data_IF_471617822456
#
_entry.id   IF_471617822456
#
_cell.length_a   1.000
_cell.length_b   1.000
_cell.length_c   1.000
_cell.angle_alpha   90.00
_cell.angle_beta   90.00
_cell.angle_gamma   90.00
#
_symmetry.space_group_name_H-M   'P 1'
#
loop_
_entity.id
_entity.type
_entity.pdbx_description
1 polymer ?
#
# COMPACT_ATOMS: atom_id res chain seq x y z
N UNK A 1 -48.61 48.40 -29.86
CA UNK A 1 -47.43 48.09 -29.85
C UNK A 1 -47.43 47.08 -28.78
N UNK A 2 -47.13 45.60 -28.34
CA UNK A 2 -47.42 44.95 -27.36
C UNK A 2 -45.81 43.91 -26.87
N UNK A 3 -44.97 44.40 -26.44
CA UNK A 3 -43.61 43.93 -26.47
C UNK A 3 -44.06 42.63 -25.52
N UNK A 4 -43.66 41.16 -26.02
CA UNK A 4 -43.51 39.92 -25.37
C UNK A 4 -41.89 40.14 -24.70
N UNK A 5 -41.60 39.99 -23.48
CA UNK A 5 -40.41 39.70 -22.85
C UNK A 5 -40.68 38.18 -22.96
N UNK A 6 -39.10 37.58 -23.33
CA UNK A 6 -39.18 35.92 -22.94
C UNK A 6 -38.11 35.96 -21.82
N UNK A 7 -38.78 35.34 -21.03
CA UNK A 7 -37.87 35.24 -19.53
C UNK A 7 -37.08 33.63 -19.82
N UNK A 8 -35.46 33.95 -20.20
CA UNK A 8 -34.87 32.89 -20.07
C UNK A 8 -34.28 32.67 -18.47
N UNK A 9 -35.19 31.29 -18.75
CA UNK A 9 -34.72 30.59 -17.20
C UNK A 9 -33.40 30.27 -17.38
N UNK A 10 -32.57 31.13 -16.87
CA UNK A 10 -31.21 29.98 -16.67
C UNK A 10 -31.06 29.14 -15.32
N UNK A 11 -31.63 28.02 -15.81
CA UNK A 11 -31.20 26.61 -15.24
C UNK A 11 -29.36 26.35 -14.79
N UNK A 12 -29.24 27.46 -13.33
CA UNK A 12 -28.50 27.00 -12.72
C UNK A 12 -28.55 25.89 -12.00
N UNK A 13 -27.42 24.58 -12.57
CA UNK A 13 -27.45 23.61 -12.80
C UNK A 13 -26.34 23.71 -10.97
N UNK A 14 -26.86 24.09 -9.72
CA UNK A 14 -26.42 23.81 -8.62
C UNK A 14 -25.87 22.14 -8.23
N UNK A 15 -24.62 22.21 -8.86
CA UNK A 15 -23.56 21.34 -8.41
C UNK A 15 -23.05 21.71 -6.91
N UNK A 16 -23.78 21.91 -6.05
CA UNK A 16 -23.16 21.84 -4.66
C UNK A 16 -22.56 20.72 -4.07
N UNK A 17 -21.34 20.34 -5.20
CA UNK A 17 -20.29 19.13 -4.61
C UNK A 17 -19.74 19.08 -3.60
N UNK A 18 -20.50 18.51 -2.39
CA UNK A 18 -19.95 18.19 -0.78
C UNK A 18 -18.78 18.68 -0.62
N UNK A 19 -18.41 19.69 -0.35
CA UNK A 19 -17.02 20.19 0.44
C UNK A 19 -17.35 20.02 1.73
N UNK A 20 -17.00 18.57 2.16
CA UNK A 20 -16.56 18.01 3.25
C UNK A 20 -14.91 17.23 3.57
N UNK A 21 -14.28 17.47 4.33
CA UNK A 21 -13.22 16.29 5.08
C UNK A 21 -12.00 16.23 3.42
N UNK A 22 -12.13 16.27 2.33
CA UNK A 22 -10.99 15.79 1.51
C UNK A 22 -9.85 16.31 2.22
N UNK A 23 -9.97 17.76 2.16
CA UNK A 23 -8.83 18.46 2.53
C UNK A 23 -7.67 17.84 3.40
N UNK A 24 -8.12 17.05 4.52
CA UNK A 24 -7.15 16.25 5.67
C UNK A 24 -6.37 15.27 4.66
N UNK A 25 -6.54 14.72 3.63
CA UNK A 25 -5.90 13.54 2.83
C UNK A 25 -4.77 14.82 2.12
N UNK A 26 -4.19 15.22 2.28
CA UNK A 26 -2.73 15.92 1.10
C UNK A 26 -2.45 15.19 0.11
N UNK A 27 -2.69 13.80 0.34
CA UNK A 27 -2.25 13.25 -1.07
C UNK A 27 -3.23 12.04 -1.40
N UNK A 28 -4.49 12.66 -1.78
CA UNK A 28 -5.57 11.43 -1.97
C UNK A 28 -6.17 12.57 -3.40
N UNK A 29 -6.18 11.62 -4.37
CA UNK A 29 -7.08 12.40 -5.72
C UNK A 29 -8.29 11.53 -5.39
N UNK A 30 -9.39 12.22 -5.33
CA UNK A 30 -10.35 12.17 -4.86
C UNK A 30 -11.22 11.11 -6.46
N UNK A 31 -11.39 11.68 -7.28
CA UNK A 31 -11.68 11.56 -8.66
C UNK A 31 -10.99 10.09 -8.87
N UNK A 32 -10.36 10.01 -8.08
CA UNK A 32 -9.56 8.24 -8.76
C UNK A 32 -10.08 7.13 -7.60
N UNK A 33 -10.83 7.61 -6.44
CA UNK A 33 -10.83 7.31 -5.40
C UNK A 33 -12.20 6.95 -4.86
N UNK A 34 -13.01 6.21 -6.05
CA UNK A 34 -14.21 5.89 -5.54
C UNK A 34 -14.19 4.47 -4.99
N UNK A 35 -15.41 3.71 -4.65
CA UNK A 35 -15.53 2.33 -3.96
C UNK A 35 -15.34 1.53 -5.44
N UNK A 36 -14.80 0.56 -5.30
CA UNK A 36 -14.17 -0.56 -6.87
C UNK A 36 -15.80 -0.86 -6.76
N UNK A 37 -15.46 -0.72 -8.42
CA UNK A 37 -16.23 -1.76 -9.55
C UNK A 37 -15.38 -2.58 -10.19
N UNK A 38 -16.17 -3.62 -10.90
CA UNK A 38 -15.67 -4.69 -11.39
C UNK A 38 -14.89 -4.07 -12.67
N UNK A 39 -13.18 -4.46 -12.11
CA UNK A 39 -12.38 -3.95 -13.33
C UNK A 39 -11.15 -5.35 -13.13
N UNK A 40 -10.20 -4.44 -13.79
CA UNK A 40 -9.08 -5.44 -14.44
C UNK A 40 -7.81 -5.20 -13.04
N UNK A 41 -7.87 -6.64 -12.63
CA UNK A 41 -6.81 -6.29 -11.01
C UNK A 41 -5.28 -6.79 -11.36
N UNK A 42 -4.69 -5.94 -10.31
CA UNK A 42 -3.26 -6.78 -10.42
C UNK A 42 -3.22 -8.28 -9.95
N UNK A 43 -3.02 -9.10 -10.34
CA UNK A 43 -2.93 -10.80 -10.29
C UNK A 43 -1.58 -10.96 -9.82
N UNK A 44 -1.33 -11.66 -9.09
CA UNK A 44 0.07 -12.49 -8.57
C UNK A 44 0.99 -13.06 -9.50
N UNK A 45 0.19 -13.87 -10.49
CA UNK A 45 0.81 -14.17 -12.03
C UNK A 45 1.14 -13.37 -13.09
N UNK A 46 0.65 -11.61 -12.65
CA UNK A 46 1.01 -10.75 -13.28
C UNK A 46 2.94 -10.69 -12.93
N UNK A 47 3.75 -11.73 -11.86
CA UNK A 47 5.13 -11.27 -11.64
C UNK A 47 5.23 -12.47 -11.50
N UNK A 48 6.93 -12.91 -11.65
CA UNK A 48 7.22 -13.82 -11.63
C UNK A 48 8.86 -14.35 -10.49
N UNK A 49 8.74 -15.38 -9.66
CA UNK A 49 9.63 -15.32 -8.93
C UNK A 49 11.36 -15.18 -9.89
N UNK A 50 12.06 -14.58 -9.41
CA UNK A 50 13.69 -14.91 -9.93
C UNK A 50 13.31 -13.76 -11.13
N UNK A 51 13.01 -12.53 -10.91
CA UNK A 51 13.07 -11.32 -12.01
C UNK A 51 13.92 -10.88 -11.57
N UNK A 52 15.11 -10.39 -12.64
CA UNK A 52 16.07 -9.70 -12.89
C UNK A 52 15.43 -7.67 -12.62
N UNK A 53 16.65 -7.20 -12.02
CA UNK A 53 16.45 -5.13 -12.06
C UNK A 53 15.75 -4.80 -12.87
N UNK A 54 15.97 -5.50 -14.18
CA UNK A 54 15.47 -5.11 -15.64
C UNK A 54 13.91 -5.26 -15.81
N UNK A 55 14.01 -6.31 -15.29
CA UNK A 55 12.26 -7.15 -15.43
C UNK A 55 11.78 -6.37 -14.83
N UNK A 56 12.26 -5.96 -13.17
CA UNK A 56 11.18 -5.25 -12.59
C UNK A 56 10.86 -3.89 -12.56
N UNK A 57 11.88 -2.91 -13.40
CA UNK A 57 11.33 -1.52 -14.16
C UNK A 57 10.47 -1.59 -15.05
N UNK A 58 10.37 -2.81 -15.71
CA UNK A 58 9.98 -2.57 -17.30
C UNK A 58 8.61 -2.95 -16.43
N UNK A 59 8.11 -4.08 -15.82
CA UNK A 59 6.79 -4.17 -15.41
C UNK A 59 6.45 -3.36 -14.57
N UNK A 60 7.17 -2.90 -13.72
CA UNK A 60 6.83 -1.50 -13.17
C UNK A 60 6.15 -0.28 -13.71
N UNK A 61 6.40 -0.28 -15.54
CA UNK A 61 5.95 0.72 -16.56
C UNK A 61 4.94 0.21 -16.98
N UNK A 62 4.63 -1.20 -17.11
CA UNK A 62 3.45 -1.92 -17.26
C UNK A 62 2.28 -1.78 -16.46
N UNK A 63 2.92 -2.36 -15.48
CA UNK A 63 1.52 -2.11 -14.57
C UNK A 63 1.08 -0.68 -14.19
N UNK A 64 1.63 0.21 -14.13
CA UNK A 64 1.70 1.43 -13.77
C UNK A 64 0.78 1.68 -15.05
N UNK A 65 0.80 1.14 -16.26
CA UNK A 65 0.01 1.64 -17.38
C UNK A 65 -1.10 0.96 -18.12
N UNK A 66 -1.20 -0.29 -17.41
CA UNK A 66 -2.07 -0.97 -17.90
C UNK A 66 -3.45 -0.88 -17.70
N UNK A 67 -3.84 0.27 -16.86
CA UNK A 67 -5.24 0.13 -15.60
C UNK A 67 -5.81 -0.99 -14.62
N UNK A 68 -4.67 -1.87 -14.61
CA UNK A 68 -4.79 -2.64 -13.59
C UNK A 68 -5.03 -1.95 -11.96
N UNK A 69 -5.42 -2.47 -11.14
CA UNK A 69 -5.80 -1.65 -10.24
C UNK A 69 -5.70 -2.93 -8.61
N UNK A 70 -5.60 -2.47 -7.44
CA UNK A 70 -5.63 -3.50 -6.10
C UNK A 70 -7.34 -3.81 -6.30
N UNK A 71 -7.11 -5.17 -5.66
CA UNK A 71 -8.71 -5.64 -5.39
C UNK A 71 -9.22 -5.30 -3.99
N UNK A 72 -10.51 -5.01 -3.43
CA UNK A 72 -10.61 -4.34 -2.44
C UNK A 72 -10.04 -3.41 -1.87
N UNK A 73 -9.56 -2.51 -2.96
CA UNK A 73 -8.87 -1.47 -2.22
C UNK A 73 -9.52 -0.35 -1.63
N UNK A 74 -8.68 0.62 -0.77
CA UNK A 74 -8.88 2.00 -0.36
C UNK A 74 -9.78 2.72 -1.19
N UNK A 75 -10.85 3.34 -0.73
CA UNK A 75 -11.94 4.52 -1.42
C UNK A 75 -12.05 5.85 -0.40
N UNK A 76 -12.61 6.64 -0.94
CA UNK A 76 -13.29 7.42 -0.22
C UNK A 76 -14.82 7.39 -0.05
N UNK A 77 -15.12 7.71 1.10
CA UNK A 77 -16.95 7.17 1.34
C UNK A 77 -17.65 8.12 1.23
N UNK A 78 -17.12 9.70 0.93
CA UNK A 78 -17.68 10.68 1.00
C UNK A 78 -17.18 11.63 2.36
N UNK A 79 -17.02 10.85 3.20
CA UNK A 79 -16.20 11.72 4.59
C UNK A 79 -14.47 11.09 4.73
N UNK A 80 -14.58 9.65 4.92
CA UNK A 80 -13.18 8.86 5.46
C UNK A 80 -12.34 8.21 3.84
N UNK A 81 -11.36 8.09 4.42
CA UNK A 81 -11.00 6.81 3.17
C UNK A 81 -11.06 5.72 4.04
N UNK A 82 -11.13 4.55 3.89
CA UNK A 82 -11.85 3.45 4.15
C UNK A 82 -11.07 2.42 3.36
N UNK A 83 -10.68 1.16 3.97
CA UNK A 83 -10.34 0.37 3.03
C UNK A 83 -10.65 -1.19 3.40
N UNK A 84 -11.75 -1.61 2.67
CA UNK A 84 -12.18 -2.98 3.04
C UNK A 84 -11.66 -4.41 3.54
N UNK A 85 -11.72 -4.93 4.52
CA UNK A 85 -10.91 -5.89 5.38
C UNK A 85 -11.93 -7.21 5.01
N UNK A 86 -11.90 -8.35 4.43
CA UNK A 86 -12.20 -9.46 4.32
C UNK A 86 -12.33 -10.19 5.76
N UNK A 87 -13.69 -10.35 6.27
CA UNK A 87 -13.58 -10.95 7.59
C UNK A 87 -14.51 -12.02 7.66
N UNK A 88 -14.58 -12.77 8.74
CA UNK A 88 -15.90 -13.95 8.79
C UNK A 88 -17.34 -12.97 9.09
N UNK A 89 -18.21 -13.54 8.49
CA UNK A 89 -19.39 -12.71 7.75
C UNK A 89 -19.81 -12.17 6.90
N UNK A 90 -18.69 -11.36 6.15
CA UNK A 90 -18.59 -10.46 5.10
C UNK A 90 -17.51 -9.21 5.47
N UNK A 91 -17.41 -8.45 4.77
CA UNK A 91 -16.40 -7.25 4.95
C UNK A 91 -16.93 -6.14 5.97
N UNK A 92 -15.50 -6.26 6.68
CA UNK A 92 -15.32 -4.64 7.16
C UNK A 92 -14.84 -3.48 7.12
N UNK A 93 -15.07 -2.34 7.04
CA UNK A 93 -14.73 -1.59 6.40
C UNK A 93 -13.49 -0.88 7.93
N UNK A 94 -12.78 -0.38 7.54
CA UNK A 94 -11.51 -0.09 8.34
C UNK A 94 -10.99 1.47 7.94
N UNK A 95 -11.40 2.00 8.91
CA UNK A 95 -10.49 4.18 8.31
C UNK A 95 -9.07 4.41 8.75
N UNK A 96 -8.44 4.27 7.54
CA UNK A 96 -7.27 5.00 7.02
C UNK A 96 -6.98 6.30 7.85
N UNK A 97 -6.49 6.43 8.81
CA UNK A 97 -6.19 8.17 9.75
C UNK A 97 -5.46 8.62 8.31
N UNK A 98 -4.85 10.31 7.93
CA UNK A 98 -4.42 11.03 7.51
C UNK A 98 -3.26 10.71 7.31
N UNK A 99 -2.50 10.57 8.92
CA UNK A 99 -1.27 10.48 9.49
C UNK A 99 -0.50 9.00 9.11
N UNK A 100 -1.49 7.92 8.78
CA UNK A 100 -1.10 6.61 8.21
C UNK A 100 -1.22 6.28 6.84
N UNK A 101 -1.86 7.24 5.90
CA UNK A 101 -1.24 7.50 4.48
C UNK A 101 0.05 8.48 4.37
N UNK A 102 0.10 9.55 4.89
CA UNK A 102 1.36 10.28 4.73
C UNK A 102 2.65 9.53 5.10
N UNK A 103 2.63 8.65 6.37
CA UNK A 103 3.49 7.85 6.47
C UNK A 103 3.90 7.06 5.12
N UNK A 104 2.57 6.32 5.03
CA UNK A 104 3.20 5.17 3.88
C UNK A 104 3.61 6.31 2.54
N UNK A 105 3.10 7.26 2.06
CA UNK A 105 3.47 8.06 1.14
C UNK A 105 5.04 8.58 1.02
N UNK A 106 5.39 8.94 2.02
CA UNK A 106 6.52 9.14 2.64
C UNK A 106 8.15 8.37 2.60
N UNK A 107 7.55 6.74 3.02
CA UNK A 107 8.34 5.66 2.72
C UNK A 107 8.51 5.29 1.46
N UNK A 108 7.79 5.59 0.58
CA UNK A 108 7.83 5.55 -1.07
C UNK A 108 8.56 6.63 -1.35
N UNK A 109 8.90 7.66 -0.95
CA UNK A 109 8.90 8.97 -1.82
C UNK A 109 10.68 8.58 -1.13
N UNK A 110 10.71 8.27 0.15
CA UNK A 110 12.26 8.06 0.98
C UNK A 110 13.31 6.95 0.45
N UNK A 111 12.29 5.65 0.13
CA UNK A 111 12.84 4.75 -0.98
C UNK A 111 13.11 4.94 -1.73
N UNK A 112 12.87 5.58 -2.46
CA UNK A 112 13.28 6.34 -3.93
C UNK A 112 14.23 7.25 -3.56
N UNK A 113 14.40 7.74 -3.23
CA UNK A 113 15.36 8.95 -3.18
C UNK A 113 16.65 8.29 -2.45
N UNK A 114 16.55 6.99 -1.94
CA UNK A 114 18.01 6.54 -0.90
C UNK A 114 18.38 5.03 -2.14
N UNK A 115 17.34 4.99 -2.89
CA UNK A 115 17.59 3.47 -3.58
C UNK A 115 17.56 2.35 -3.16
N UNK A 116 16.74 2.30 -2.30
CA UNK A 116 16.03 1.06 -1.31
C UNK A 116 15.27 0.29 -2.41
N UNK A 117 13.79 1.16 -3.45
CA UNK A 117 12.88 0.67 -4.16
C UNK A 117 13.40 1.32 -5.53
N UNK A 118 12.98 0.12 -6.60
CA UNK A 118 13.01 0.79 -7.74
C UNK A 118 11.44 0.35 -8.66
N UNK A 119 10.66 0.36 -7.88
CA UNK A 119 9.24 -0.06 -8.10
C UNK A 119 8.46 0.06 -7.07
N UNK A 120 6.91 0.24 -7.13
CA UNK A 120 5.77 0.29 -5.99
C UNK A 120 4.88 -0.92 -6.99
N UNK A 121 5.72 -2.06 -6.48
CA UNK A 121 4.32 -3.46 -6.71
C UNK A 121 5.12 -4.65 -5.98
N UNK A 122 4.07 -5.61 -6.55
CA UNK A 122 4.67 -6.61 -5.62
C UNK A 122 5.76 -7.29 -5.41
N UNK A 123 6.53 -7.09 -6.22
CA UNK A 123 8.02 -7.92 -6.19
C UNK A 123 9.29 -6.49 -5.38
N UNK A 124 8.92 -5.57 -5.21
CA UNK A 124 9.41 -3.89 -4.78
C UNK A 124 8.47 -2.87 -4.00
N UNK A 125 8.99 -3.34 -2.76
CA UNK A 125 7.94 -2.37 -1.84
C UNK A 125 6.31 -2.36 -2.01
N UNK A 126 5.80 -3.67 -3.22
CA UNK A 126 4.26 -3.95 -3.06
C UNK A 126 3.60 -4.72 -1.77
N UNK A 127 4.58 -5.46 -0.98
CA UNK A 127 4.13 -6.10 -0.05
C UNK A 127 4.74 -5.54 1.38
N UNK A 128 3.46 -5.76 2.48
CA UNK A 128 3.98 -5.39 4.24
C UNK A 128 3.35 -6.04 5.28
N UNK A 129 4.22 -6.16 6.31
CA UNK A 129 4.03 -6.43 7.12
C UNK A 129 3.99 -5.30 8.85
N UNK A 130 3.64 -5.37 9.56
CA UNK A 130 3.50 -4.72 10.81
C UNK A 130 4.40 -5.18 12.09
N UNK A 131 4.93 -4.38 12.62
CA UNK A 131 5.41 -4.63 14.05
C UNK A 131 4.78 -3.99 14.95
N UNK A 132 4.26 -4.62 16.00
CA UNK A 132 2.64 -3.65 16.64
C UNK A 132 3.91 -3.56 17.90
N UNK A 133 3.34 -2.90 18.60
CA UNK A 133 3.94 -2.77 20.00
C UNK A 133 3.56 -3.64 21.19
N UNK A 134 4.02 -4.95 21.65
CA UNK A 134 4.14 -5.55 22.23
C UNK A 134 2.98 -5.73 23.38
N UNK A 135 3.47 -4.79 24.45
CA UNK A 135 2.23 -4.42 25.52
C UNK A 135 0.88 -3.81 25.21
N UNK A 136 1.17 -3.44 23.75
CA UNK A 136 0.09 -2.64 23.16
C UNK A 136 -1.30 -4.07 22.96
N UNK A 137 -0.46 -4.40 21.76
CA UNK A 137 -0.92 -5.77 20.99
C UNK A 137 -1.94 -6.72 22.63
N UNK A 138 -0.91 -7.07 23.59
CA UNK A 138 -1.40 -8.13 24.63
C UNK A 138 -2.38 -7.68 25.68
N UNK A 139 -2.50 -6.56 26.09
CA UNK A 139 -3.51 -5.50 26.97
C UNK A 139 -4.24 -5.09 25.76
N UNK A 140 -4.33 -4.66 24.53
CA UNK A 140 -6.09 -4.06 23.99
C UNK A 140 -6.21 -5.24 23.08
N UNK A 141 -5.35 -5.84 21.77
CA UNK A 141 -5.88 -6.20 20.32
C UNK A 141 -6.53 -7.32 21.00
N UNK A 142 -5.16 -8.09 21.52
CA UNK A 142 -4.95 -9.99 21.66
C UNK A 142 -6.80 -10.15 22.37
N UNK A 143 -7.49 -9.71 23.53
CA UNK A 143 -8.17 -9.99 24.26
C UNK A 143 -9.35 -9.71 23.32
N UNK A 144 -9.60 -9.09 22.29
CA UNK A 144 -10.70 -8.56 21.41
C UNK A 144 -11.33 -9.72 20.57
N UNK A 145 -12.37 -10.30 20.61
CA UNK A 145 -13.09 -11.20 19.43
C UNK A 145 -12.42 -10.99 18.44
N UNK A 146 -12.34 -12.08 17.24
CA UNK A 146 -12.31 -11.80 15.76
C UNK A 146 -13.14 -11.43 15.27
N UNK A 147 -14.88 -11.19 15.60
CA UNK A 147 -16.00 -10.60 14.91
C UNK A 147 -15.31 -8.78 15.25
N UNK A 148 -14.52 -8.46 16.08
CA UNK A 148 -14.06 -7.55 15.98
C UNK A 148 -12.87 -6.88 14.70
N UNK A 149 -12.07 -8.14 13.93
CA UNK A 149 -11.05 -8.25 13.09
C UNK A 149 -10.99 -6.62 12.42
N UNK A 150 -11.76 -6.22 12.11
CA UNK A 150 -11.81 -4.20 11.15
C UNK A 150 -11.24 -3.45 12.54
N UNK A 151 -12.45 -3.78 13.59
CA UNK A 151 -11.71 -2.53 14.53
C UNK A 151 -10.37 -2.64 15.43
N UNK A 152 -9.80 -3.73 15.18
CA UNK A 152 -8.50 -4.45 15.77
C UNK A 152 -7.42 -3.47 14.48
N UNK A 153 -7.90 -3.95 13.21
CA UNK A 153 -7.08 -3.40 11.93
C UNK A 153 -7.22 -1.28 12.39
N UNK A 154 -8.01 -1.00 12.31
CA UNK A 154 -8.62 -0.09 12.68
C UNK A 154 -7.41 0.96 13.62
N UNK A 155 -7.48 -0.22 15.26
CA UNK A 155 -6.70 0.36 16.42
C UNK A 155 -5.13 0.54 15.43
N UNK A 156 -4.86 -1.25 15.26
CA UNK A 156 -3.44 -1.25 14.92
C UNK A 156 -2.88 0.20 14.14
N UNK A 157 -3.36 0.44 12.63
CA UNK A 157 -2.85 1.30 11.65
C UNK A 157 -3.05 2.93 12.34
N UNK A 158 -3.36 3.18 13.35
CA UNK A 158 -3.77 4.52 14.24
C UNK A 158 -2.95 4.14 15.25
N UNK A 159 -2.24 3.44 15.65
CA UNK A 159 -1.24 3.70 16.92
C UNK A 159 -0.34 4.47 16.32
N UNK A 160 0.11 4.80 17.06
CA UNK A 160 1.52 5.91 16.48
C UNK A 160 2.87 5.15 16.73
N UNK A 161 3.17 4.22 17.15
CA UNK A 161 4.59 3.40 17.15
C UNK A 161 4.43 2.11 16.11
N UNK A 162 3.36 1.65 15.74
CA UNK A 162 3.16 0.57 14.74
C UNK A 162 4.45 1.18 13.88
N UNK A 163 5.35 -0.22 13.08
CA UNK A 163 6.37 0.29 12.58
C UNK A 163 5.45 -0.68 11.72
N UNK A 164 5.82 -0.37 9.78
CA UNK A 164 5.64 -1.24 9.02
C UNK A 164 6.72 -1.76 7.94
N UNK A 165 6.62 -2.69 7.96
CA UNK A 165 8.15 -3.33 7.29
C UNK A 165 7.42 -3.88 6.05
N UNK A 166 8.16 -3.34 4.91
CA UNK A 166 8.33 -3.64 3.31
C UNK A 166 9.24 -4.42 2.88
N UNK A 167 8.90 -5.23 2.62
CA UNK A 167 10.02 -6.70 1.28
C UNK A 167 10.18 -5.77 0.13
N UNK A 168 11.62 -5.09 0.02
CA UNK A 168 11.36 -4.34 -0.89
C UNK A 168 12.48 -5.24 -2.46
N UNK A 169 12.76 -6.01 -2.02
CA UNK A 169 13.57 -7.53 -3.32
C UNK A 169 12.92 -8.72 -3.28
N UNK A 170 11.56 -8.42 -3.10
CA UNK A 170 11.49 -9.90 -2.84
C UNK A 170 11.15 -11.31 -3.77
N UNK A 171 10.99 -10.75 -5.25
CA UNK A 171 11.11 -11.39 -6.36
C UNK A 171 11.94 -11.47 -6.87
N UNK A 172 13.19 -10.43 -6.50
CA UNK A 172 14.63 -10.14 -7.33
C UNK A 172 15.48 -11.53 -7.38
N UNK A 173 16.00 -11.62 -8.11
CA UNK A 173 17.44 -12.67 -8.36
C UNK A 173 18.35 -11.86 -7.82
N UNK A 174 19.11 -11.94 -6.59
CA UNK A 174 20.44 -11.75 -5.94
C UNK A 174 21.07 -12.45 -5.38
N UNK A 175 20.58 -13.88 -5.28
CA UNK A 175 21.45 -14.86 -4.91
C UNK A 175 21.75 -16.03 -5.93
N UNK A 176 23.13 -16.48 -6.33
CA UNK A 176 23.30 -17.42 -6.41
C UNK A 176 22.65 -19.16 -6.73
N UNK A 177 23.48 -20.17 -6.92
CA UNK A 177 22.58 -21.51 -6.30
C UNK A 177 23.41 -22.10 -5.08
N UNK A 178 24.66 -21.22 -4.48
CA UNK A 178 24.99 -21.74 -3.36
C UNK A 178 24.34 -20.66 -2.08
N UNK A 179 23.30 -19.86 -2.63
CA UNK A 179 22.56 -18.87 -1.99
C UNK A 179 23.53 -17.73 -1.28
N UNK A 180 24.88 -17.43 -2.12
CA UNK A 180 25.54 -16.41 -2.08
C UNK A 180 24.61 -15.05 -2.69
N UNK A 181 25.25 -14.04 -2.41
CA UNK A 181 24.64 -12.67 -3.11
C UNK A 181 25.62 -12.41 -4.18
N UNK A 182 24.88 -12.47 -5.71
CA UNK A 182 25.78 -12.37 -7.13
C UNK A 182 26.87 -11.02 -6.75
N UNK A 183 27.85 -11.56 -7.32
CA UNK A 183 28.94 -9.88 -7.38
C UNK A 183 28.87 -9.39 -8.53
N UNK A 184 27.13 -8.27 -8.13
CA UNK A 184 26.86 -7.13 -8.89
C UNK A 184 26.49 -6.05 -7.57
N UNK A 185 27.27 -4.65 -7.56
CA UNK A 185 27.16 -3.95 -6.41
C UNK A 185 25.88 -3.66 -5.91
N UNK A 186 24.68 -3.55 -7.24
CA UNK A 186 23.44 -3.07 -6.93
C UNK A 186 22.38 -4.38 -6.41
N UNK A 187 22.74 -5.39 -6.84
CA UNK A 187 22.21 -6.44 -6.25
C UNK A 187 22.49 -6.90 -4.85
N UNK A 188 23.52 -6.80 -4.60
CA UNK A 188 24.12 -7.03 -3.28
C UNK A 188 23.78 -5.58 -2.41
N UNK A 189 23.64 -4.14 -2.86
CA UNK A 189 23.10 -3.25 -2.31
C UNK A 189 21.40 -3.67 -1.82
N UNK A 190 20.17 -4.27 -2.91
CA UNK A 190 19.68 -4.57 -2.79
C UNK A 190 18.93 -5.66 -1.96
N UNK A 191 20.29 -6.28 -2.09
CA UNK A 191 20.39 -7.82 -0.73
C UNK A 191 20.22 -7.25 0.48
N UNK A 192 21.02 -6.64 0.96
CA UNK A 192 20.91 -5.67 2.14
C UNK A 192 20.00 -4.04 2.41
N UNK A 193 19.43 -3.90 1.90
CA UNK A 193 18.68 -3.01 1.61
C UNK A 193 16.71 -3.52 1.45
N UNK A 194 16.57 -5.12 1.56
CA UNK A 194 15.62 -5.70 1.43
C UNK A 194 14.88 -5.61 2.44
N UNK A 195 14.71 -4.94 3.70
CA UNK A 195 13.72 -5.39 4.87
C UNK A 195 13.68 -3.85 5.57
N UNK A 196 12.82 -2.82 4.39
CA UNK A 196 12.60 -1.63 5.00
C UNK A 196 11.49 -1.51 6.12
N UNK A 197 11.70 -1.02 7.15
CA UNK A 197 11.00 -0.79 7.99
C UNK A 197 10.68 0.87 7.96
N UNK A 198 9.14 1.38 8.15
CA UNK A 198 8.90 2.97 8.49
C UNK A 198 7.93 3.20 9.41
N UNK A 199 8.38 4.18 9.93
CA UNK A 199 7.35 4.75 11.23
C UNK A 199 5.79 4.73 11.08
N UNK A 200 5.17 4.90 11.69
CA UNK A 200 3.38 5.56 11.72
C UNK A 200 3.62 6.72 12.37
N UNK A 201 4.46 7.69 12.04
CA UNK A 201 4.58 8.93 12.87
C UNK A 201 4.33 10.34 11.45
N UNK A 202 3.79 9.33 10.45
CA UNK A 202 3.93 10.86 9.32
C UNK A 202 5.65 11.58 9.33
N UNK A 203 6.71 10.92 9.41
CA UNK A 203 7.75 12.05 9.33
C UNK A 203 8.56 11.14 8.37
N UNK A 204 8.40 10.25 7.66
CA UNK A 204 8.92 9.33 6.65
C UNK A 204 10.36 8.89 7.08
N UNK A 205 10.20 8.93 8.53
CA UNK A 205 11.77 7.76 8.83
C UNK A 205 11.53 6.38 8.47
N UNK A 206 12.71 5.66 7.78
CA UNK A 206 13.22 4.56 7.58
C UNK A 206 14.13 3.99 8.15
N UNK A 207 14.14 2.65 8.21
CA UNK A 207 15.15 2.15 8.51
C UNK A 207 16.22 1.09 8.17
N UNK A 208 16.31 0.33 7.86
CA UNK A 208 16.82 -1.07 7.37
C UNK A 208 17.14 -1.97 8.79
N UNK A 209 16.44 -3.47 8.29
CA UNK A 209 16.69 -4.39 9.12
C UNK A 209 17.44 -5.74 8.27
N UNK A 210 18.42 -6.02 9.26
CA UNK A 210 19.38 -7.27 8.53
C UNK A 210 19.20 -8.24 9.32
N UNK A 211 18.73 -9.63 8.61
CA UNK A 211 18.29 -10.82 9.41
C UNK A 211 19.62 -11.43 8.41
N UNK A 212 20.81 -11.54 9.38
CA UNK A 212 21.72 -11.83 8.65
C UNK A 212 21.92 -13.53 8.82
N UNK A 213 20.79 -14.36 9.22
CA UNK A 213 21.39 -15.76 9.25
C UNK A 213 19.81 -16.21 8.50
N UNK A 214 19.30 -15.39 7.48
CA UNK A 214 17.91 -15.61 6.70
C UNK A 214 18.95 -15.90 5.81
N UNK A 215 18.79 -17.05 4.52
CA UNK A 215 19.45 -16.66 3.42
C UNK A 215 19.07 -16.25 2.39
N UNK A 216 18.08 -15.47 2.38
CA UNK A 216 17.86 -14.18 1.53
C UNK A 216 17.30 -12.68 2.61
N UNK A 217 18.05 -12.69 3.33
CA UNK A 217 17.80 -11.80 3.91
C UNK A 217 16.44 -11.08 4.55
N UNK A 218 15.64 -12.30 4.68
CA UNK A 218 13.97 -11.40 4.82
C UNK A 218 13.58 -11.59 6.06
N UNK A 219 13.57 -10.43 7.00
CA UNK A 219 13.43 -10.28 8.40
C UNK A 219 12.26 -10.13 8.89
N UNK A 220 11.93 -10.64 10.38
CA UNK A 220 10.56 -11.04 10.98
C UNK A 220 10.70 -10.94 12.48
N UNK A 221 11.97 -10.08 12.59
CA UNK A 221 11.94 -9.69 13.87
C UNK A 221 12.82 -8.41 13.66
N UNK A 222 11.82 -7.55 15.11
CA UNK A 222 12.15 -5.94 15.13
C UNK A 222 12.67 -5.41 16.01
N UNK A 223 12.41 -5.65 17.21
CA UNK A 223 13.25 -5.41 18.39
C UNK A 223 12.45 -6.36 19.30
N UNK A 224 12.70 -6.27 20.80
CA UNK A 224 12.33 -6.96 21.63
C UNK A 224 10.57 -6.77 22.49
N UNK A 225 10.48 -5.37 22.10
CA UNK A 225 9.30 -4.28 22.43
C UNK A 225 8.17 -4.38 21.26
N UNK A 226 8.03 -5.19 20.31
CA UNK A 226 7.16 -5.27 19.16
C UNK A 226 6.91 -6.73 18.79
N UNK A 227 5.32 -7.06 18.42
CA UNK A 227 5.20 -8.16 18.02
C UNK A 227 5.36 -8.38 16.12
N UNK A 228 5.37 -8.99 15.93
CA UNK A 228 5.37 -9.44 14.51
C UNK A 228 3.80 -9.60 13.99
N UNK A 229 3.15 -9.07 13.27
CA UNK A 229 1.65 -9.44 12.30
C UNK A 229 2.30 -9.26 10.89
N UNK A 230 1.85 -10.83 10.50
CA UNK A 230 2.27 -11.06 9.53
C UNK A 230 1.45 -10.81 8.07
N UNK A 231 -0.10 -9.97 8.11
CA UNK A 231 -0.45 -9.50 7.58
C UNK A 231 -0.90 -8.22 7.90
N UNK A 232 -0.28 -7.54 6.44
CA UNK A 232 0.02 -5.99 6.67
C UNK A 232 -1.04 -5.73 6.04
N UNK A 233 -0.61 -5.00 4.49
CA UNK A 233 -1.10 -4.50 3.21
C UNK A 233 -0.66 -4.83 1.82
N UNK A 234 -0.88 -4.11 1.04
CA UNK A 234 -0.36 -4.11 -0.66
C UNK A 234 -0.24 -3.20 -0.81
N UNK A 235 0.30 -2.92 -1.70
CA UNK A 235 0.56 -1.45 -2.85
C UNK A 235 1.14 -1.68 -4.40
N UNK A 236 0.26 -0.92 -5.13
CA UNK A 236 0.85 -1.08 -6.57
C UNK A 236 0.47 0.70 -6.62
N UNK A 237 1.53 0.57 -7.91
CA UNK A 237 1.49 1.74 -8.67
C UNK A 237 0.38 1.31 -9.75
N UNK A 238 -0.57 2.57 -10.07
CA UNK A 238 -1.53 2.92 -11.22
C UNK A 238 -1.62 3.93 -11.28
N UNK A 239 -1.72 4.57 -12.99
CA UNK A 239 -2.02 6.07 -13.11
C UNK A 239 -3.11 6.64 -12.67
N UNK A 240 -4.29 5.46 -12.28
CA UNK A 240 -5.61 5.64 -11.52
C UNK A 240 -5.36 5.91 -10.32
N UNK A 241 -4.59 5.33 -9.50
CA UNK A 241 -4.40 4.51 -8.12
C UNK A 241 -4.89 6.50 -6.93
N UNK A 242 -5.25 5.88 -6.11
CA UNK A 242 -6.09 7.01 -4.84
C UNK A 242 -5.22 8.11 -4.22
N UNK A 243 -4.16 7.14 -4.23
CA UNK A 243 -3.01 8.08 -3.45
C UNK A 243 -1.40 8.67 -4.00
N UNK A 244 -1.52 9.80 -4.17
CA UNK A 244 0.05 10.52 -4.83
C UNK A 244 1.29 10.23 -3.92
N UNK A 245 2.16 10.51 -4.47
CA UNK A 245 3.67 10.37 -4.31
C UNK A 245 4.66 10.92 -5.47
N UNK A 246 5.69 11.37 -4.37
CA UNK A 246 6.83 12.04 -5.50
C UNK A 246 7.91 11.48 -5.67
N UNK A 247 8.47 11.23 -7.03
CA UNK A 247 9.72 10.84 -7.82
C UNK A 247 10.44 11.39 -8.49
N UNK A 248 11.50 12.18 -8.06
CA UNK A 248 11.88 13.03 -9.14
C UNK A 248 11.38 14.53 -9.67
N UNK A 249 10.65 14.74 -8.47
CA UNK A 249 9.70 15.57 -9.08
C UNK A 249 8.50 15.25 -9.80
N UNK A 250 7.94 14.29 -9.94
CA UNK A 250 7.13 13.87 -10.56
C UNK A 250 6.07 13.36 -9.79
N UNK A 251 4.69 13.45 -10.16
CA UNK A 251 3.63 12.71 -9.15
C UNK A 251 3.70 11.28 -9.69
N UNK A 252 3.64 10.71 -9.72
CA UNK A 252 2.89 9.12 -9.79
C UNK A 252 1.52 8.86 -8.48
N UNK A 253 0.84 7.70 -8.97
CA UNK A 253 -0.21 7.20 -8.26
C UNK A 253 -0.20 5.96 -7.55
N UNK A 254 -0.88 5.66 -6.70
CA UNK A 254 -0.81 4.27 -6.04
C UNK A 254 -2.05 3.81 -5.46
N UNK A 255 -2.35 2.73 -5.35
CA UNK A 255 -3.33 2.03 -4.23
C UNK A 255 -2.80 1.78 -3.04
N UNK A 256 -4.05 1.19 -2.05
CA UNK A 256 -3.38 -0.16 -0.88
C UNK A 256 -4.93 -1.03 -0.82
N UNK A 257 -4.36 -1.87 -0.34
CA UNK A 257 -5.43 -3.10 -0.19
C UNK A 257 -4.60 -4.18 1.22
N UNK A 258 -5.89 -4.39 1.68
CA UNK A 258 -5.66 -5.57 2.84
C UNK A 258 -5.39 -7.03 2.39
N UNK A 259 -5.91 -6.92 1.46
CA UNK A 259 -5.95 -8.43 0.81
C UNK A 259 -4.97 -8.48 -0.45
N UNK A 260 -4.17 -9.75 -0.48
CA UNK A 260 -3.23 -10.16 -0.89
C UNK A 260 -3.55 -10.45 -2.53
N UNK A 261 -2.29 -10.58 -3.27
CA UNK A 261 -2.72 -10.57 -4.67
C UNK A 261 -3.14 -12.32 -4.89
N UNK A 262 -4.65 -12.10 -5.29
CA UNK A 262 -5.04 -13.37 -5.88
C UNK A 262 -4.60 -13.67 -6.76
N UNK A 263 -4.52 -15.05 -7.49
CA UNK A 263 -4.14 -15.90 -8.90
C UNK A 263 -5.07 -14.81 -9.75
N UNK A 264 -5.37 -14.69 -11.48
CA UNK A 264 -6.06 -14.55 -12.07
C UNK A 264 -6.80 -15.63 -12.29
N UNK A 265 -6.23 -17.25 -12.36
CA UNK A 265 -7.39 -18.34 -12.49
C UNK A 265 -8.09 -18.21 -11.36
N UNK A 266 -9.77 -18.04 -11.60
CA UNK A 266 -10.50 -18.62 -11.02
C UNK A 266 -10.96 -20.04 -10.47
N UNK A 267 -9.55 -20.62 -9.76
CA UNK A 267 -9.91 -22.24 -9.11
C UNK A 267 -9.56 -21.19 -7.13
N UNK A 268 -11.12 -21.56 -6.78
CA UNK A 268 -10.64 -20.60 -5.76
C UNK A 268 -10.42 -21.83 -4.76
N UNK A 269 -9.26 -21.57 -4.23
CA UNK A 269 -8.30 -22.25 -3.31
C UNK A 269 -6.96 -21.40 -3.32
N UNK A 270 -6.95 -20.22 -2.66
CA UNK A 270 -5.41 -19.95 -2.74
C UNK A 270 -5.57 -19.43 -1.00
N UNK A 271 -5.04 -20.34 -0.40
CA UNK A 271 -4.96 -20.15 1.01
C UNK A 271 -5.79 -20.16 2.42
#
# INVERSE_FOLDING_TARGET
MKRRIYAVLVVLCLFNVLNVNASTYTNLKVEHCSKEAVGPYVYSNDFSWGMSLNQIKEKSTEIYNSGKRLRNRAFFDGKNVVMPLSVSGGDALVKLSPRFLESVQKHIEVGYKRGYIDAVIFPDMGHSHFFIPKKYYEEVLAPMPNSKRGEKYELMINHPELKILYHTAEQLTMLDENKKPLPDRMLQWRFYTRNLVGDNKALGRVELLHETDSSHNTGRDYDDNHRYWGHGFNLSASKEGCFSFTKNGKTFYFDLSFDDLTSSSTDGWDF
#
